data_IF_293292484917
#
_entry.id   IF_293292484917
#
_cell.length_a   1.000
_cell.length_b   1.000
_cell.length_c   1.000
_cell.angle_alpha   90.00
_cell.angle_beta   90.00
_cell.angle_gamma   90.00
#
_symmetry.space_group_name_H-M   'P 1'
#
loop_
_entity.id
_entity.type
_entity.pdbx_description
1 polymer ?
#
# COMPACT_ATOMS: atom_id res chain seq x y z
N UNK A 1 -3.00 -0.76 1.24
CA UNK A 1 -3.04 -0.81 -0.45
C UNK A 1 -3.16 -2.11 0.01
N UNK A 2 -3.62 -3.01 -1.35
CA UNK A 2 -3.57 -4.70 -1.03
C UNK A 2 -3.85 -4.92 -2.49
N UNK A 3 -3.47 -6.28 -2.87
CA UNK A 3 -3.88 -7.08 -4.34
C UNK A 3 -4.19 -6.25 -4.83
N UNK A 4 -6.01 -6.25 -4.24
CA UNK A 4 -6.97 -5.60 -5.25
C UNK A 4 -7.14 -4.13 -5.17
N UNK A 5 -6.51 -3.62 -4.50
CA UNK A 5 -6.55 -2.22 -4.13
C UNK A 5 -4.56 -1.75 -4.46
N UNK A 6 -3.92 -1.30 -5.60
CA UNK A 6 -2.77 -1.50 -5.93
C UNK A 6 -2.44 0.25 -5.58
N UNK A 7 -3.54 0.76 -5.74
CA UNK A 7 -3.40 2.58 -6.01
C UNK A 7 -3.88 2.83 -4.40
N UNK A 8 -3.65 3.66 -3.78
CA UNK A 8 -3.97 5.05 -2.70
C UNK A 8 -3.68 6.20 -2.94
N UNK A 9 -4.95 7.05 -2.90
CA UNK A 9 -5.03 8.18 -3.49
C UNK A 9 -5.15 9.08 -1.64
N UNK A 10 -4.76 10.45 -1.58
CA UNK A 10 -5.10 11.54 -0.31
C UNK A 10 -4.73 12.23 -0.68
N UNK A 11 -4.92 13.11 1.02
CA UNK A 11 -4.38 14.37 0.91
C UNK A 11 -4.08 14.27 2.72
N UNK A 12 -2.76 14.58 2.68
CA UNK A 12 -2.07 14.87 4.04
C UNK A 12 -2.67 15.81 4.98
N UNK A 13 -3.04 17.01 4.40
CA UNK A 13 -3.67 17.88 4.81
C UNK A 13 -5.21 17.82 4.96
N UNK A 14 -5.55 16.74 4.87
CA UNK A 14 -7.05 16.88 4.87
C UNK A 14 -7.54 16.60 6.61
N UNK A 15 -6.79 15.87 7.52
CA UNK A 15 -6.57 15.76 8.59
C UNK A 15 -5.98 16.87 10.04
N UNK A 16 -5.49 18.06 8.86
CA UNK A 16 -4.97 19.27 9.72
C UNK A 16 -5.62 19.91 10.15
N UNK A 17 -5.72 20.48 11.27
CA UNK A 17 -6.20 22.07 11.47
C UNK A 17 -5.05 23.05 10.91
N UNK A 18 -5.49 23.57 9.49
CA UNK A 18 -4.65 24.24 9.07
C UNK A 18 -4.55 25.80 9.33
N UNK A 19 -3.38 26.00 9.85
CA UNK A 19 -3.28 27.53 10.38
C UNK A 19 -2.88 28.59 9.94
N UNK A 20 -1.69 29.26 9.44
CA UNK A 20 -1.80 30.57 8.93
C UNK A 20 -1.54 29.53 7.08
N UNK A 21 -1.01 28.57 6.98
CA UNK A 21 -0.98 27.24 6.18
C UNK A 21 -2.24 28.03 4.90
N UNK A 22 -2.72 28.87 4.18
CA UNK A 22 -3.62 28.96 3.21
C UNK A 22 -3.21 27.94 2.25
N UNK A 23 -3.63 26.74 2.11
CA UNK A 23 -3.15 25.68 0.64
C UNK A 23 -3.80 26.31 -0.81
N UNK A 24 -2.76 26.61 -1.29
CA UNK A 24 -3.44 27.76 -2.78
C UNK A 24 -3.29 26.61 -3.76
N UNK A 25 -4.75 26.73 -4.55
CA UNK A 25 -4.92 25.66 -5.26
C UNK A 25 -4.58 25.47 -6.57
N UNK A 26 -3.75 24.19 -6.56
CA UNK A 26 -3.11 23.34 -7.70
C UNK A 26 -1.71 22.97 -7.10
N UNK A 27 -1.78 21.53 -8.06
CA UNK A 27 -0.73 20.24 -7.57
C UNK A 27 0.91 20.87 -7.13
N UNK A 28 0.97 21.71 -7.59
CA UNK A 28 2.74 22.38 -7.23
C UNK A 28 2.52 23.59 -5.88
N UNK A 29 1.00 23.66 -5.52
CA UNK A 29 0.93 25.01 -4.79
C UNK A 29 0.25 24.69 -3.54
N UNK A 30 1.67 24.98 -2.39
CA UNK A 30 1.33 23.87 -1.13
C UNK A 30 2.84 24.47 -0.22
N UNK A 31 1.88 23.85 0.88
CA UNK A 31 3.27 24.35 2.08
C UNK A 31 4.47 22.86 2.18
N UNK A 32 4.02 21.91 1.71
CA UNK A 32 4.55 20.31 1.58
C UNK A 32 5.84 20.77 0.51
N UNK A 33 6.80 19.76 0.58
CA UNK A 33 8.26 19.46 0.18
C UNK A 33 7.97 18.32 -0.84
N UNK A 34 7.39 18.77 -2.54
CA UNK A 34 6.80 17.65 -3.35
C UNK A 34 8.78 16.74 -3.26
N UNK A 35 7.83 14.86 -3.49
CA UNK A 35 8.71 14.28 -3.67
C UNK A 35 8.12 12.91 -3.66
N UNK A 36 9.48 12.03 -4.26
CA UNK A 36 8.83 10.92 -4.68
C UNK A 36 9.61 10.22 -3.70
N UNK A 37 9.03 9.15 -2.86
CA UNK A 37 9.45 7.95 -1.39
C UNK A 37 9.35 6.46 -1.98
N UNK A 38 11.01 5.83 -2.31
CA UNK A 38 10.45 4.74 -2.22
C UNK A 38 10.30 3.78 -0.66
N UNK A 39 9.10 3.35 -0.62
CA UNK A 39 9.09 2.67 0.82
C UNK A 39 8.99 0.76 0.48
N UNK A 40 9.20 0.35 1.52
CA UNK A 40 9.49 -0.94 1.21
C UNK A 40 8.74 -1.84 0.19
N UNK A 41 7.16 -1.41 0.58
CA UNK A 41 6.07 -2.78 -0.28
C UNK A 41 5.85 -1.89 -2.24
N UNK A 42 6.29 -0.28 -1.85
CA UNK A 42 5.81 0.28 -2.81
C UNK A 42 6.34 1.73 -3.25
N UNK A 43 6.09 2.38 -3.65
CA UNK A 43 5.99 3.92 -3.74
C UNK A 43 5.39 4.98 -3.53
N UNK A 44 5.83 6.01 -2.70
CA UNK A 44 4.47 7.26 -2.85
C UNK A 44 5.08 8.66 -3.73
N UNK A 45 4.37 9.44 -4.46
CA UNK A 45 4.45 10.63 -4.74
C UNK A 45 3.39 10.99 -3.84
N UNK A 46 4.11 12.24 -3.43
CA UNK A 46 3.55 13.51 -2.78
C UNK A 46 3.70 14.64 -3.26
N UNK A 47 2.89 15.89 -3.40
CA UNK A 47 2.65 16.75 -4.00
C UNK A 47 2.63 17.98 -3.20
N UNK A 48 2.90 19.09 -3.70
CA UNK A 48 3.08 20.40 -2.43
C UNK A 48 1.76 20.90 -2.24
N UNK A 49 0.92 20.22 -2.79
CA UNK A 49 -0.70 20.56 -2.09
C UNK A 49 -1.13 20.10 -1.42
N UNK A 50 -0.61 18.57 -1.10
CA UNK A 50 -0.09 17.76 0.18
C UNK A 50 -1.36 16.27 -0.72
N UNK A 51 -1.67 16.55 -1.96
CA UNK A 51 -2.34 15.44 -2.64
C UNK A 51 -0.67 13.93 -2.53
N UNK A 52 -1.50 12.96 -2.37
CA UNK A 52 -0.24 11.38 -2.73
C UNK A 52 -0.82 10.84 -3.38
N UNK A 53 0.09 10.11 -4.40
CA UNK A 53 -0.52 8.52 -4.75
C UNK A 53 0.69 7.54 -4.70
N UNK A 54 0.17 6.69 -3.61
CA UNK A 54 0.95 5.52 -3.03
C UNK A 54 0.80 4.16 -4.37
N UNK A 55 1.23 3.56 -4.82
CA UNK A 55 1.69 2.54 -5.90
C UNK A 55 2.36 1.15 -4.92
N UNK A 56 1.43 0.19 -4.59
CA UNK A 56 1.85 -0.94 -4.44
C UNK A 56 2.74 -1.58 -5.21
N UNK A 57 3.71 -2.56 -4.91
CA UNK A 57 4.64 -3.13 -6.27
C UNK A 57 4.61 -4.63 -5.41
N UNK A 58 3.45 -5.30 -5.97
CA UNK A 58 3.06 -6.87 -5.79
C UNK A 58 4.31 -7.89 -6.30
N UNK A 59 5.34 -7.47 -7.02
CA UNK A 59 6.07 -8.02 -7.61
C UNK A 59 7.47 -8.28 -6.71
N UNK A 60 7.13 -6.93 -5.27
CA UNK A 60 8.46 -6.86 -4.26
C UNK A 60 8.69 -8.52 -3.57
N UNK A 61 9.71 -8.65 -2.97
CA UNK A 61 10.22 -10.17 -2.44
C UNK A 61 9.10 -9.98 -1.16
N UNK A 62 8.92 -8.74 -0.40
CA UNK A 62 8.59 -8.53 0.94
C UNK A 62 7.21 -8.27 1.22
N UNK A 63 6.91 -7.69 0.00
CA UNK A 63 5.18 -8.27 -0.14
C UNK A 63 4.45 -9.36 -0.31
N UNK A 64 5.79 -10.33 -0.85
CA UNK A 64 5.26 -12.13 -1.10
C UNK A 64 5.59 -12.43 0.07
N UNK A 65 5.99 -12.08 0.92
CA UNK A 65 6.46 -12.62 2.30
C UNK A 65 5.61 -12.58 3.49
N UNK A 66 4.62 -11.37 3.28
CA UNK A 66 3.55 -11.68 3.75
C UNK A 66 3.30 -12.52 4.25
N UNK A 67 2.94 -13.53 3.26
CA UNK A 67 2.22 -14.41 2.87
C UNK A 67 0.43 -14.47 2.63
N UNK A 68 0.03 -15.41 2.05
CA UNK A 68 -1.69 -14.92 2.09
C UNK A 68 -2.74 -14.44 3.47
N UNK A 69 -3.12 -13.03 3.31
CA UNK A 69 -3.81 -12.63 4.72
C UNK A 69 -3.14 -11.99 5.60
N UNK A 70 -1.47 -11.69 5.36
CA UNK A 70 -0.36 -11.07 6.26
C UNK A 70 -0.67 -9.66 6.07
N UNK A 71 0.05 -8.49 7.21
CA UNK A 71 -0.05 -7.74 7.05
C UNK A 71 1.37 -6.59 6.90
N UNK A 72 1.47 -5.68 6.42
CA UNK A 72 2.63 -4.76 6.31
C UNK A 72 1.99 -3.33 7.13
N UNK A 73 3.29 -2.47 7.08
CA UNK A 73 2.87 -1.21 7.39
C UNK A 73 4.17 -0.20 6.83
N UNK A 74 3.81 0.32 5.92
CA UNK A 74 4.83 1.59 5.27
C UNK A 74 4.62 3.21 6.29
N UNK A 75 5.35 3.87 6.66
CA UNK A 75 5.37 4.94 7.25
C UNK A 75 6.53 6.19 6.62
N UNK A 76 5.94 6.90 6.00
CA UNK A 76 7.21 7.66 5.42
C UNK A 76 6.92 8.92 5.79
N UNK A 77 8.47 9.94 6.41
CA UNK A 77 8.70 10.88 6.95
C UNK A 77 8.43 12.27 5.42
N UNK A 78 7.72 13.32 5.75
CA UNK A 78 7.32 14.63 4.99
C UNK A 78 7.99 15.52 5.57
N UNK A 79 8.15 16.87 5.24
CA UNK A 79 7.95 17.95 5.49
C UNK A 79 7.09 18.75 4.91
N UNK A 80 6.58 19.59 5.84
CA UNK A 80 5.82 20.98 5.55
C UNK A 80 6.66 22.49 6.00
N UNK A 81 6.49 22.97 5.07
CA UNK A 81 6.98 24.48 5.88
C UNK A 81 6.20 25.89 5.02
N UNK A 82 5.64 26.73 6.49
CA UNK A 82 4.69 27.58 5.94
C UNK A 82 5.32 28.70 5.67
N UNK A 83 4.22 29.65 5.40
CA UNK A 83 4.38 30.91 4.57
C UNK A 83 5.41 31.97 5.28
N UNK A 84 6.00 31.56 6.15
CA UNK A 84 6.69 32.68 7.40
C UNK A 84 8.14 31.87 6.88
N UNK A 85 8.11 30.45 7.03
CA UNK A 85 9.51 30.03 6.22
C UNK A 85 9.72 28.67 7.45
N UNK A 86 9.09 28.88 8.59
CA UNK A 86 9.21 27.78 9.47
C UNK A 86 8.65 26.15 8.63
N UNK A 87 9.71 25.34 9.22
CA UNK A 87 9.48 23.67 8.64
C UNK A 87 9.51 23.26 9.65
N UNK A 88 8.06 21.87 9.65
CA UNK A 88 8.02 20.90 10.53
C UNK A 88 8.11 19.58 9.88
N UNK A 89 7.92 18.53 10.45
CA UNK A 89 7.86 16.98 10.34
C UNK A 89 6.76 16.28 10.34
N UNK A 90 6.10 15.36 9.49
CA UNK A 90 5.15 14.76 10.27
C UNK A 90 5.25 13.64 9.27
N UNK A 91 4.74 11.87 9.48
CA UNK A 91 4.60 10.38 9.32
C UNK A 91 3.06 10.60 8.79
N UNK A 92 3.63 10.23 7.59
CA UNK A 92 2.54 9.14 6.50
C UNK A 92 2.63 7.84 6.76
N UNK A 93 1.28 7.34 7.42
CA UNK A 93 1.59 5.64 7.65
C UNK A 93 0.67 5.12 6.92
N UNK A 94 1.35 4.26 6.21
CA UNK A 94 0.00 3.00 5.28
C UNK A 94 0.22 1.26 5.93
N UNK A 95 -1.00 1.47 5.59
CA UNK A 95 -1.12 -0.20 5.56
C UNK A 95 -1.54 -0.79 4.83
N UNK A 96 -0.60 -2.01 4.73
CA UNK A 96 -0.39 -3.10 3.29
C UNK A 96 -1.33 -4.23 3.91
N UNK A 97 -2.37 -4.52 2.84
CA UNK A 97 -2.62 -6.03 2.93
C UNK A 97 -2.45 -7.12 1.82
N UNK A 98 -1.66 -7.90 1.99
CA UNK A 98 -1.53 -9.21 1.53
C UNK A 98 -3.16 -9.94 1.41
N UNK A 99 -3.83 -9.97 0.67
CA UNK A 99 -5.17 -10.98 0.58
C UNK A 99 -4.85 -12.25 0.85
N UNK A 100 -5.82 -13.08 1.34
CA UNK A 100 -5.91 -14.35 1.48
C UNK A 100 -6.67 -14.91 -0.02
N UNK A 101 -5.43 -15.29 -0.51
CA UNK A 101 -5.69 -16.22 -2.43
C UNK A 101 -6.00 -17.61 -1.85
N UNK A 102 -7.07 -17.57 -1.95
CA UNK A 102 -7.66 -19.17 -2.22
C UNK A 102 -6.86 -19.97 -3.39
N UNK A 103 -6.08 -20.80 -2.42
CA UNK A 103 -5.84 -22.34 -3.45
C UNK A 103 -7.07 -22.99 -3.55
N UNK A 104 -7.85 -22.80 -4.55
CA UNK A 104 -9.03 -24.14 -4.76
C UNK A 104 -7.89 -24.79 -5.97
N UNK A 105 -7.58 -26.12 -5.65
CA UNK A 105 -7.34 -27.40 -5.98
C UNK A 105 -9.12 -27.70 -6.50
N UNK A 106 -9.20 -27.29 -7.93
CA UNK A 106 -9.88 -27.88 -8.29
C UNK A 106 -9.91 -28.80 -9.19
N UNK A 107 -10.57 -30.01 -8.66
CA UNK A 107 -9.97 -31.45 -9.54
C UNK A 107 -9.55 -32.67 -8.88
N UNK A 108 -9.48 -32.97 -7.07
CA UNK A 108 -10.25 -33.73 -6.76
C UNK A 108 -11.63 -34.05 -6.88
N UNK A 109 -12.04 -34.83 -7.92
CA UNK A 109 -13.38 -35.78 -8.67
C UNK A 109 -13.35 -36.95 -7.58
N UNK A 110 -13.80 -36.08 -6.27
CA UNK A 110 -14.43 -37.80 -5.40
C UNK A 110 -15.56 -38.28 -5.99
N UNK A 111 -16.16 -38.02 -6.84
CA UNK A 111 -17.38 -39.12 -7.93
C UNK A 111 -16.52 -40.03 -8.53
N UNK A 112 -15.65 -41.02 -8.76
CA UNK A 112 -15.73 -42.36 -9.31
C UNK A 112 -14.08 -42.68 -9.21
N UNK A 113 -13.24 -42.39 -8.67
CA UNK A 113 -11.48 -43.08 -8.87
C UNK A 113 -12.21 -43.84 -7.74
N UNK A 114 -12.29 -44.91 -7.88
CA UNK A 114 -12.40 -45.62 -6.89
C UNK A 114 -10.94 -46.32 -6.72
N UNK A 115 -10.33 -46.03 -5.19
CA UNK A 115 -8.95 -46.58 -4.75
C UNK A 115 -8.98 -48.42 -5.04
N UNK A 116 -9.36 -49.36 -5.41
CA UNK A 116 -9.31 -50.38 -5.30
C UNK A 116 -8.06 -50.79 -5.93
N UNK A 117 -7.30 -50.94 -4.72
CA UNK A 117 -5.78 -51.58 -4.31
C UNK A 117 -5.92 -52.97 -4.31
N UNK A 118 -5.91 -53.89 -5.61
CA UNK A 118 -5.76 -55.31 -5.33
C UNK A 118 -4.61 -55.81 -5.69
N UNK A 119 -3.90 -56.40 -4.66
CA UNK A 119 -2.46 -56.56 -4.59
C UNK A 119 -3.04 -57.95 -4.15
N UNK A 120 -3.68 -58.84 -4.20
CA UNK A 120 -3.45 -60.53 -4.00
C UNK A 120 -2.73 -61.08 -4.75
N UNK A 121 -1.42 -61.66 -5.27
CA UNK A 121 -0.10 -62.40 -5.39
C UNK A 121 -0.87 -62.71 -7.14
N UNK A 122 0.06 -61.77 -7.73
CA UNK A 122 0.66 -62.55 -9.25
C UNK A 122 1.56 -61.19 -9.55
#
# INVERSE_FOLDING_TARGET
ASETLLTLNGNVLSNDVQGADRVPLGENSGPITPGTFTGTYGTLVLNANGTYTYTLNTSDADFKALHGGGDGTETFTYTLTDSDGDSSTANLVLQIHNNDDPITIGGLNTGGGELTVFEKNL
#
